data_IF_498926221645
#
_entry.id   IF_498926221645
#
_cell.length_a   1.000
_cell.length_b   1.000
_cell.length_c   1.000
_cell.angle_alpha   90.00
_cell.angle_beta   90.00
_cell.angle_gamma   90.00
#
_symmetry.space_group_name_H-M   'P 1'
#
loop_
_entity.id
_entity.type
_entity.pdbx_description
1 polymer ?
#
# COMPACT_ATOMS: atom_id res chain seq x y z
N UNK A 1 -16.91 21.47 -14.58
CA UNK A 1 -16.16 22.94 -14.67
C UNK A 1 -14.59 22.37 -14.74
N UNK A 2 -14.21 23.31 -15.78
CA UNK A 2 -12.65 23.15 -16.37
C UNK A 2 -12.30 24.78 -16.07
N UNK A 3 -10.80 24.42 -14.95
CA UNK A 3 -10.04 25.35 -14.73
C UNK A 3 -8.69 25.14 -15.89
N UNK A 4 -8.16 26.10 -16.47
CA UNK A 4 -7.54 26.71 -17.19
C UNK A 4 -6.09 27.06 -15.87
N UNK A 5 -5.40 26.60 -15.88
CA UNK A 5 -3.77 27.22 -15.09
C UNK A 5 -3.24 27.15 -16.30
N UNK A 6 -2.42 28.36 -17.00
CA UNK A 6 -1.17 28.54 -17.86
C UNK A 6 -2.32 27.45 -18.93
N UNK A 7 -1.19 26.92 -20.07
CA UNK A 7 -1.76 25.78 -21.06
C UNK A 7 -2.69 24.29 -20.41
N UNK A 8 -2.65 24.34 -18.92
CA UNK A 8 -3.25 22.90 -18.66
C UNK A 8 -4.63 22.94 -18.28
N UNK A 9 -5.17 22.06 -18.78
CA UNK A 9 -6.88 22.44 -18.28
C UNK A 9 -6.89 20.82 -17.16
N UNK A 10 -7.35 21.77 -16.13
CA UNK A 10 -7.51 20.71 -14.63
C UNK A 10 -9.45 20.44 -14.94
N UNK A 11 -9.58 19.26 -14.59
CA UNK A 11 -10.79 19.02 -14.65
C UNK A 11 -11.79 18.91 -12.71
N UNK A 12 -12.88 18.59 -12.58
CA UNK A 12 -13.12 18.76 -11.46
C UNK A 12 -12.45 17.40 -10.29
N UNK A 13 -13.02 16.63 -11.30
CA UNK A 13 -11.92 14.89 -10.80
C UNK A 13 -10.29 15.01 -10.30
N UNK A 14 -9.78 15.87 -10.92
CA UNK A 14 -8.20 16.24 -10.87
C UNK A 14 -8.14 17.43 -10.05
N UNK A 15 -9.27 18.14 -9.42
CA UNK A 15 -9.42 18.91 -8.36
C UNK A 15 -9.38 17.74 -7.10
N UNK A 16 -10.48 17.05 -7.40
CA UNK A 16 -10.99 15.99 -6.20
C UNK A 16 -9.85 15.13 -5.64
N UNK A 17 -9.25 14.96 -7.05
CA UNK A 17 -7.56 13.81 -6.30
C UNK A 17 -7.03 15.04 -5.56
N UNK A 18 -6.35 16.23 -6.03
CA UNK A 18 -5.79 16.82 -5.43
C UNK A 18 -6.06 17.54 -3.94
N UNK A 19 -7.39 17.82 -3.79
CA UNK A 19 -7.71 17.88 -2.38
C UNK A 19 -7.87 16.12 -1.72
N UNK A 20 -7.52 15.52 -1.94
CA UNK A 20 -7.66 14.00 -1.35
C UNK A 20 -6.06 13.87 -1.33
N UNK A 21 -5.12 14.23 -2.29
CA UNK A 21 -3.60 14.41 -1.59
C UNK A 21 -3.39 15.37 -0.57
N UNK A 22 -4.00 16.46 -0.83
CA UNK A 22 -3.74 17.14 0.58
C UNK A 22 -4.38 16.93 1.61
N UNK A 23 -5.23 16.55 1.80
CA UNK A 23 -6.49 15.82 2.99
C UNK A 23 -5.30 14.95 3.84
N UNK A 24 -4.44 13.91 3.14
CA UNK A 24 -4.04 12.69 3.38
C UNK A 24 -2.29 13.07 3.92
N UNK A 25 -1.96 14.22 3.17
CA UNK A 25 -0.51 14.78 3.39
C UNK A 25 -0.25 15.66 4.45
N UNK A 26 -1.59 16.54 5.04
CA UNK A 26 -1.58 16.98 6.17
C UNK A 26 -2.72 17.22 7.27
N UNK A 27 -3.49 16.68 7.11
CA UNK A 27 -4.78 15.90 7.88
C UNK A 27 -4.39 14.65 8.63
N UNK A 28 -3.21 13.69 7.78
CA UNK A 28 -3.26 12.46 8.20
C UNK A 28 -2.07 12.92 9.39
N UNK A 29 -0.71 13.33 8.74
CA UNK A 29 0.27 13.69 9.79
C UNK A 29 0.01 14.35 10.96
N UNK A 30 -1.60 14.90 11.43
CA UNK A 30 -1.52 15.49 12.61
C UNK A 30 -2.24 14.83 13.92
N UNK A 31 -2.57 13.58 13.48
CA UNK A 31 -3.31 12.69 14.02
C UNK A 31 -2.39 11.62 14.62
N UNK A 32 -1.54 10.85 14.60
CA UNK A 32 -0.74 9.51 14.25
C UNK A 32 -0.64 9.90 15.91
N UNK A 33 -0.22 10.71 16.49
CA UNK A 33 -0.02 10.94 17.89
C UNK A 33 -1.12 11.06 19.06
N UNK A 34 -2.44 11.24 18.54
CA UNK A 34 -3.59 11.56 19.35
C UNK A 34 -4.70 10.05 19.40
N UNK A 35 -4.22 8.55 18.96
CA UNK A 35 -5.33 8.01 19.20
C UNK A 35 -6.65 8.04 18.84
N UNK A 36 -6.65 9.20 18.14
CA UNK A 36 -8.93 9.31 17.65
C UNK A 36 -8.84 8.05 17.25
N UNK A 37 -10.22 7.79 17.58
CA UNK A 37 -10.61 6.58 17.17
C UNK A 37 -11.09 6.38 16.03
N UNK A 38 -11.97 5.90 15.04
CA UNK A 38 -12.85 5.27 13.63
C UNK A 38 -13.22 6.63 13.31
N UNK A 39 -13.81 7.15 14.10
CA UNK A 39 -14.90 8.16 13.95
C UNK A 39 -14.10 9.89 14.09
N UNK A 40 -13.06 9.65 13.86
CA UNK A 40 -12.47 11.41 14.46
C UNK A 40 -13.25 11.98 13.11
N UNK A 41 -12.90 13.14 13.39
CA UNK A 41 -13.10 14.88 12.54
C UNK A 41 -11.94 14.64 11.07
N UNK A 42 -11.23 14.06 11.63
CA UNK A 42 -9.78 13.58 10.11
C UNK A 42 -9.93 12.56 9.62
N UNK A 43 -10.16 11.25 10.47
CA UNK A 43 -10.59 10.07 9.93
C UNK A 43 -12.03 10.32 8.55
N UNK A 44 -13.17 11.01 9.13
CA UNK A 44 -14.15 11.15 7.83
C UNK A 44 -13.90 12.13 6.81
N UNK A 45 -12.92 13.08 7.68
CA UNK A 45 -12.50 14.21 6.32
C UNK A 45 -11.98 13.66 5.33
N UNK A 46 -10.91 12.56 5.68
CA UNK A 46 -10.34 11.85 4.27
C UNK A 46 -10.89 10.79 3.38
N UNK A 47 -11.42 10.33 4.60
CA UNK A 47 -12.46 8.82 3.66
C UNK A 47 -13.47 9.73 3.11
N UNK A 48 -14.39 10.35 3.58
CA UNK A 48 -15.36 11.38 2.75
C UNK A 48 -15.38 12.26 1.71
N UNK A 49 -13.62 12.72 1.35
CA UNK A 49 -13.42 13.15 0.51
C UNK A 49 -12.30 11.76 -1.04
N UNK A 50 -12.45 10.76 -0.57
CA UNK A 50 -12.17 9.63 -0.57
C UNK A 50 -13.35 8.93 -1.73
N UNK A 51 -14.34 9.00 -0.64
CA UNK A 51 -15.35 8.63 -1.26
C UNK A 51 -15.93 9.64 -2.73
N UNK A 52 -16.05 10.84 -1.98
CA UNK A 52 -16.41 11.68 -3.01
C UNK A 52 -15.80 11.55 -4.45
N UNK A 53 -14.51 11.35 -4.52
CA UNK A 53 -13.67 10.85 -5.72
C UNK A 53 -14.11 9.98 -6.53
N UNK A 54 -14.47 8.93 -5.29
CA UNK A 54 -14.82 7.90 -6.34
C UNK A 54 -15.95 7.53 -6.62
N UNK A 55 -17.25 8.46 -6.11
CA UNK A 55 -18.32 8.37 -6.66
C UNK A 55 -18.27 9.13 -8.10
N UNK A 56 -17.77 10.37 -7.76
CA UNK A 56 -17.12 11.86 -8.97
C UNK A 56 -16.60 10.57 -10.28
N UNK A 57 -15.77 9.60 -10.21
CA UNK A 57 -15.43 9.13 -11.24
C UNK A 57 -16.37 7.91 -11.54
N UNK A 58 -17.32 7.34 -10.69
CA UNK A 58 -18.21 6.14 -11.22
C UNK A 58 -19.02 6.82 -12.12
N UNK A 59 -19.94 8.21 -12.09
CA UNK A 59 -20.44 9.09 -12.77
C UNK A 59 -20.43 9.31 -13.93
N UNK A 60 -19.19 9.85 -14.11
CA UNK A 60 -18.28 9.93 -15.21
C UNK A 60 -18.04 8.91 -15.76
N UNK A 61 -17.63 7.63 -15.65
CA UNK A 61 -17.46 6.32 -16.12
C UNK A 61 -18.69 5.95 -17.10
N UNK A 62 -19.55 5.72 -15.97
CA UNK A 62 -20.88 5.66 -16.57
C UNK A 62 -21.56 6.77 -17.66
N UNK A 63 -21.76 7.72 -17.60
CA UNK A 63 -21.54 8.76 -18.93
C UNK A 63 -20.64 8.67 -20.22
N UNK A 64 -19.38 8.71 -20.02
CA UNK A 64 -18.62 8.15 -20.63
C UNK A 64 -18.46 6.80 -21.39
N UNK A 65 -19.06 5.97 -20.76
CA UNK A 65 -19.16 4.79 -21.34
C UNK A 65 -20.25 4.44 -22.60
N UNK A 66 -20.68 5.43 -23.17
CA UNK A 66 -21.30 5.46 -24.77
C UNK A 66 -20.21 6.02 -25.88
N UNK A 67 -19.57 6.86 -25.04
CA UNK A 67 -18.46 6.99 -26.03
C UNK A 67 -16.64 6.37 -25.89
N UNK A 68 -16.27 5.20 -24.65
CA UNK A 68 -15.39 4.40 -24.63
C UNK A 68 -15.47 3.19 -25.09
N UNK A 69 -14.87 2.99 -26.17
CA UNK A 69 -14.73 1.79 -26.95
C UNK A 69 -13.50 0.24 -26.08
N UNK A 70 -12.95 0.90 -25.54
CA UNK A 70 -12.12 -0.26 -24.81
C UNK A 70 -12.04 0.46 -23.20
N UNK A 71 -12.36 -0.62 -22.15
CA UNK A 71 -12.23 -0.55 -21.24
C UNK A 71 -10.72 -1.28 -20.76
N UNK A 72 -10.05 -0.25 -20.45
CA UNK A 72 -8.64 -1.13 -19.87
C UNK A 72 -8.37 -1.61 -19.11
N UNK A 73 -7.53 -2.84 -18.28
CA UNK A 73 -7.39 -3.54 -17.39
C UNK A 73 -8.61 -4.50 -16.67
N UNK A 74 -9.35 -4.52 -17.66
CA UNK A 74 -10.38 -5.23 -17.00
C UNK A 74 -10.32 -6.59 -16.45
N UNK A 75 -9.86 -7.73 -17.35
CA UNK A 75 -8.89 -8.92 -16.11
C UNK A 75 -8.69 -8.93 -15.18
N UNK A 76 -7.34 -7.69 -15.41
CA UNK A 76 -6.42 -7.74 -14.26
C UNK A 76 -7.39 -7.11 -12.89
N UNK A 77 -8.27 -6.13 -13.03
CA UNK A 77 -9.24 -6.04 -12.06
C UNK A 77 -10.08 -6.93 -11.31
N UNK A 78 -10.50 -7.92 -12.09
CA UNK A 78 -10.93 -8.72 -11.82
C UNK A 78 -10.54 -10.14 -10.92
N UNK A 79 -8.82 -9.93 -11.05
CA UNK A 79 -8.70 -10.62 -9.64
C UNK A 79 -8.67 -10.18 -8.54
N UNK A 80 -8.48 -8.89 -8.56
CA UNK A 80 -9.39 -8.79 -7.19
C UNK A 80 -10.39 -8.53 -6.54
N UNK A 81 -11.44 -8.77 -7.71
CA UNK A 81 -12.83 -9.07 -7.36
C UNK A 81 -13.10 -10.11 -6.86
N UNK A 82 -12.65 -11.31 -7.09
CA UNK A 82 -12.21 -12.59 -6.63
C UNK A 82 -11.44 -12.68 -5.30
N UNK A 83 -10.49 -12.04 -5.46
CA UNK A 83 -9.99 -11.88 -3.46
C UNK A 83 -10.81 -11.08 -2.93
N UNK A 84 -11.52 -10.33 -3.25
CA UNK A 84 -12.71 -9.74 -2.31
C UNK A 84 -13.87 -10.50 -1.83
N UNK A 85 -14.21 -11.55 -2.45
CA UNK A 85 -15.15 -11.97 -2.33
C UNK A 85 -14.95 -13.31 -1.53
N UNK A 86 -13.80 -13.92 -1.63
CA UNK A 86 -12.87 -14.66 -0.55
C UNK A 86 -12.83 -14.16 0.86
N UNK A 87 -12.37 -13.41 0.61
CA UNK A 87 -12.52 -12.34 1.95
C UNK A 87 -13.66 -12.24 2.60
N UNK A 88 -14.95 -11.47 2.09
CA UNK A 88 -16.25 -11.37 2.97
C UNK A 88 -16.65 -12.72 2.91
N UNK A 89 -16.27 -13.89 1.91
CA UNK A 89 -17.08 -15.58 2.30
C UNK A 89 -16.11 -15.47 3.72
N UNK A 90 -14.93 -15.81 4.02
CA UNK A 90 -14.18 -16.06 5.24
C UNK A 90 -14.77 -15.44 6.15
N UNK A 91 -14.89 -13.89 6.80
CA UNK A 91 -15.41 -13.23 7.07
C UNK A 91 -16.60 -13.61 7.83
N UNK A 92 -17.61 -13.29 6.79
CA UNK A 92 -19.10 -13.80 7.21
C UNK A 92 -19.15 -15.47 7.70
N UNK A 93 -18.31 -16.08 7.17
CA UNK A 93 -17.95 -17.78 7.81
C UNK A 93 -17.64 -17.54 9.70
N UNK A 94 -16.52 -17.00 9.46
CA UNK A 94 -16.09 -16.47 11.37
C UNK A 94 -17.03 -15.92 11.77
N UNK A 95 -17.83 -14.54 11.63
CA UNK A 95 -18.46 -14.23 12.39
C UNK A 95 -20.22 -14.88 12.27
N UNK A 96 -20.54 -15.88 11.66
CA UNK A 96 -21.30 -16.97 12.10
C UNK A 96 -20.97 -17.41 12.79
N UNK A 97 -19.83 -18.00 12.74
CA UNK A 97 -19.43 -19.12 13.74
C UNK A 97 -18.83 -18.73 15.43
N UNK A 98 -18.63 -17.43 15.69
CA UNK A 98 -18.38 -16.87 16.91
C UNK A 98 -19.32 -16.15 17.55
N UNK A 99 -20.71 -16.01 16.17
CA UNK A 99 -21.62 -15.25 16.62
C UNK A 99 -21.77 -13.78 17.28
N UNK A 100 -20.04 -13.27 16.64
CA UNK A 100 -19.84 -11.81 16.77
C UNK A 100 -19.65 -10.86 15.75
N UNK A 101 -20.08 -9.77 15.53
CA UNK A 101 -19.65 -9.21 14.17
C UNK A 101 -18.82 -7.44 14.75
N UNK A 102 -18.04 -6.76 14.28
CA UNK A 102 -17.05 -6.21 14.60
C UNK A 102 -17.29 -4.86 13.00
N UNK A 103 -17.66 -3.99 13.56
CA UNK A 103 -17.87 -2.72 12.62
C UNK A 103 -16.42 -2.35 11.57
N UNK A 104 -15.90 -2.89 12.71
CA UNK A 104 -13.85 -2.61 12.25
C UNK A 104 -13.63 -3.19 10.77
N UNK A 105 -14.79 -4.52 10.77
CA UNK A 105 -14.52 -5.62 9.30
C UNK A 105 -14.93 -4.26 7.92
N UNK A 106 -16.02 -3.66 8.48
CA UNK A 106 -16.67 -3.22 7.15
C UNK A 106 -15.62 -2.24 6.54
N UNK A 107 -15.01 -1.28 7.86
CA UNK A 107 -14.24 -0.37 7.89
C UNK A 107 -12.60 -0.68 6.89
N UNK A 108 -12.06 -2.42 7.27
CA UNK A 108 -11.14 -2.90 6.65
C UNK A 108 -11.29 -3.36 5.50
N UNK A 109 -12.63 -3.91 5.08
CA UNK A 109 -12.93 -4.12 3.87
C UNK A 109 -12.85 -2.49 2.57
N UNK A 110 -13.62 -1.97 3.29
CA UNK A 110 -13.22 -0.39 2.08
C UNK A 110 -12.21 -0.01 2.29
N UNK A 111 -10.93 -0.24 3.47
CA UNK A 111 -9.62 0.70 2.75
C UNK A 111 -9.22 -0.35 2.14
N UNK A 112 -9.27 -1.47 1.83
CA UNK A 112 -8.97 -2.52 0.74
C UNK A 112 -9.03 -2.20 -0.75
N UNK A 113 -10.68 -2.13 -0.77
CA UNK A 113 -11.19 -2.27 -1.85
C UNK A 113 -11.50 -0.55 -2.07
N UNK A 114 -11.45 0.57 -1.94
CA UNK A 114 -11.79 1.57 -2.29
C UNK A 114 -10.47 1.96 -3.39
N UNK A 115 -9.13 1.62 -2.76
CA UNK A 115 -8.18 1.83 -3.61
C UNK A 115 -7.83 1.25 -5.09
N UNK A 116 -8.62 0.09 -5.03
CA UNK A 116 -8.98 -0.83 -6.34
C UNK A 116 -9.75 -0.37 -7.27
N UNK A 117 -11.19 -0.15 -6.63
CA UNK A 117 -11.63 0.47 -7.10
C UNK A 117 -11.45 2.00 -8.21
N UNK A 118 -11.06 3.01 -7.52
CA UNK A 118 -10.33 3.87 -7.59
C UNK A 118 -9.75 3.95 -8.67
N UNK A 119 -8.88 3.27 -8.51
CA UNK A 119 -7.37 2.68 -9.71
C UNK A 119 -7.88 2.82 -10.98
N UNK A 120 -9.19 1.50 -11.19
CA UNK A 120 -10.13 1.39 -11.89
C UNK A 120 -10.68 2.07 -12.71
N UNK A 121 -11.13 2.94 -11.99
CA UNK A 121 -12.23 4.17 -12.67
C UNK A 121 -10.89 5.33 -13.13
N UNK A 122 -10.34 6.01 -12.16
CA UNK A 122 -9.04 6.73 -12.67
C UNK A 122 -8.42 5.87 -14.58
N UNK A 123 -7.83 4.81 -14.52
CA UNK A 123 -6.97 4.75 -15.43
C UNK A 123 -8.15 4.32 -17.01
N UNK A 124 -9.29 3.99 -16.59
CA UNK A 124 -10.50 4.22 -17.73
C UNK A 124 -11.16 5.53 -18.08
N UNK A 125 -11.01 6.49 -17.14
CA UNK A 125 -11.83 8.02 -17.42
C UNK A 125 -10.21 9.01 -17.40
N UNK A 126 -9.52 9.14 -17.30
CA UNK A 126 -8.47 9.72 -17.23
C UNK A 126 -7.11 9.18 -18.56
N UNK A 127 -6.29 10.31 -19.26
CA UNK A 127 -5.17 10.06 -20.33
C UNK A 127 -4.36 9.58 -19.09
N UNK A 128 -3.53 9.40 -19.99
CA UNK A 128 -1.81 8.87 -18.92
C UNK A 128 -1.29 10.46 -18.63
N UNK A 129 -1.10 11.41 -19.94
CA UNK A 129 -0.52 12.94 -19.41
C UNK A 129 -1.24 13.44 -18.08
N UNK A 130 -2.79 13.23 -17.80
CA UNK A 130 -3.54 14.04 -16.84
C UNK A 130 -2.87 13.16 -15.48
N UNK A 131 -2.64 12.03 -15.21
CA UNK A 131 -2.28 10.57 -14.55
C UNK A 131 -0.84 11.27 -14.06
N UNK A 132 0.35 11.73 -15.10
CA UNK A 132 1.28 11.88 -14.99
C UNK A 132 1.01 13.41 -14.10
N UNK A 133 0.48 14.26 -15.10
CA UNK A 133 0.62 16.13 -14.23
C UNK A 133 0.29 15.66 -12.59
N UNK A 134 -1.22 14.75 -12.66
CA UNK A 134 -1.88 14.44 -10.58
C UNK A 134 -0.54 13.92 -10.21
N UNK A 135 0.23 12.78 -10.83
CA UNK A 135 0.90 11.88 -9.49
C UNK A 135 2.40 12.95 -9.06
N UNK A 136 2.61 14.10 -10.50
CA UNK A 136 4.01 14.68 -10.51
C UNK A 136 3.20 16.00 -8.75
N UNK A 137 2.20 16.24 -9.45
CA UNK A 137 2.10 17.50 -8.37
C UNK A 137 1.64 16.79 -7.07
N UNK A 138 0.89 15.68 -7.17
CA UNK A 138 0.88 15.06 -5.72
C UNK A 138 1.85 14.38 -5.18
N UNK A 139 3.10 13.97 -5.55
CA UNK A 139 4.34 13.68 -5.16
C UNK A 139 4.85 15.25 -4.48
N UNK A 140 5.38 16.58 -5.29
CA UNK A 140 5.38 17.92 -4.70
C UNK A 140 4.66 17.94 -3.36
N UNK A 141 3.03 17.76 -3.13
CA UNK A 141 2.64 18.01 -2.09
C UNK A 141 2.40 17.09 -0.62
N UNK A 142 2.93 15.89 -1.69
CA UNK A 142 3.06 15.08 -0.29
C UNK A 142 4.39 15.20 0.69
N UNK A 143 5.37 15.29 -0.14
CA UNK A 143 6.89 15.65 -0.12
C UNK A 143 6.92 17.24 0.77
N UNK A 144 5.81 18.06 0.57
CA UNK A 144 5.87 19.10 1.81
C UNK A 144 5.83 18.95 3.02
N UNK A 145 3.85 18.44 2.43
CA UNK A 145 3.19 17.62 3.86
C UNK A 145 4.34 16.57 4.85
N UNK A 146 4.77 15.99 4.29
CA UNK A 146 6.43 15.32 4.60
C UNK A 146 6.93 15.99 5.60
N UNK A 147 7.86 17.27 4.93
CA UNK A 147 8.83 18.24 5.74
C UNK A 147 8.11 18.87 6.79
N UNK A 148 7.02 18.78 6.93
CA UNK A 148 5.99 20.31 7.52
C UNK A 148 5.86 19.54 8.64
N UNK A 149 5.33 18.27 8.39
CA UNK A 149 4.81 16.90 9.71
C UNK A 149 5.99 16.77 10.62
N UNK A 150 7.30 16.27 9.73
CA UNK A 150 8.38 16.06 10.51
C UNK A 150 9.39 17.09 11.21
N UNK A 151 8.65 18.16 11.17
CA UNK A 151 9.62 19.37 11.28
C UNK A 151 11.14 19.48 11.13
N UNK A 152 11.14 19.08 10.09
CA UNK A 152 12.36 19.38 9.21
C UNK A 152 12.90 19.69 9.35
N UNK A 153 14.27 20.23 10.06
CA UNK A 153 15.21 21.21 9.62
C UNK A 153 16.56 20.93 9.58
N UNK A 154 17.75 21.37 8.37
CA UNK A 154 18.88 21.32 8.87
C UNK A 154 19.74 20.84 9.65
N UNK A 155 19.74 21.32 10.85
CA UNK A 155 20.30 21.15 11.98
C UNK A 155 19.65 19.58 12.43
N UNK A 156 18.22 19.23 12.38
CA UNK A 156 17.51 17.88 12.97
C UNK A 156 17.99 16.67 11.50
N UNK A 157 18.23 17.29 10.59
CA UNK A 157 18.83 16.10 9.42
C UNK A 157 19.96 15.33 9.82
N UNK A 158 21.14 16.86 9.99
CA UNK A 158 22.22 16.50 10.44
C UNK A 158 22.74 15.67 11.70
N UNK A 159 21.61 16.12 12.96
CA UNK A 159 21.80 15.39 14.00
C UNK A 159 21.16 14.23 13.96
N UNK A 160 20.40 13.61 12.92
CA UNK A 160 19.54 12.42 13.08
C UNK A 160 21.09 11.51 12.33
N UNK A 161 21.31 12.24 11.27
CA UNK A 161 22.31 11.29 10.41
C UNK A 161 23.35 10.86 11.31
N UNK A 162 23.55 11.88 12.62
CA UNK A 162 24.94 11.67 13.57
C UNK A 162 24.34 10.77 14.31
N UNK A 163 23.23 10.44 14.61
CA UNK A 163 22.59 9.63 15.99
C UNK A 163 22.05 8.44 15.32
N UNK A 164 21.64 8.20 14.01
CA UNK A 164 21.46 6.53 13.27
C UNK A 164 22.13 5.75 13.75
N UNK A 165 21.36 4.80 14.85
CA UNK A 165 22.10 3.71 15.04
C UNK A 165 21.42 2.55 14.54
N UNK A 166 21.54 2.02 13.00
CA UNK A 166 21.35 0.86 12.75
C UNK A 166 20.79 -0.40 13.49
N UNK A 167 20.98 -0.22 14.96
CA UNK A 167 20.44 -1.34 15.75
C UNK A 167 19.25 -1.33 16.38
N UNK A 168 19.12 0.12 16.06
CA UNK A 168 17.86 0.77 17.11
C UNK A 168 17.02 1.65 16.25
N UNK A 169 15.73 1.06 15.79
CA UNK A 169 15.09 1.40 15.25
C UNK A 169 13.85 2.12 15.61
N UNK A 170 13.84 2.08 16.91
CA UNK A 170 13.05 2.88 17.58
C UNK A 170 13.14 4.34 18.28
N UNK A 171 14.48 4.97 17.70
CA UNK A 171 15.43 6.02 18.06
C UNK A 171 15.18 6.85 17.33
N UNK A 172 14.66 6.92 15.61
CA UNK A 172 14.62 7.84 14.67
C UNK A 172 13.29 8.71 14.54
N UNK A 173 13.28 9.44 15.02
CA UNK A 173 11.90 10.88 15.15
C UNK A 173 11.83 10.67 13.55
N UNK A 174 12.60 10.63 12.39
CA UNK A 174 12.19 10.85 11.35
C UNK A 174 11.38 10.30 10.53
N UNK A 175 11.41 8.80 11.12
CA UNK A 175 10.56 7.52 10.63
C UNK A 175 9.28 7.67 10.51
N UNK A 176 8.40 7.75 9.00
CA UNK A 176 7.28 8.05 8.89
C UNK A 176 6.77 6.67 8.19
N UNK A 177 5.44 5.65 8.75
CA UNK A 177 5.05 4.54 7.79
C UNK A 177 4.25 5.28 6.66
N UNK A 178 3.48 6.08 7.37
CA UNK A 178 2.60 6.48 6.19
C UNK A 178 3.37 7.02 5.27
N UNK A 179 3.89 7.78 5.38
CA UNK A 179 4.81 8.83 3.91
C UNK A 179 5.53 7.65 3.15
N UNK A 180 6.67 6.80 3.74
CA UNK A 180 7.24 5.87 3.33
C UNK A 180 6.56 4.95 2.19
N UNK A 181 5.67 4.38 2.43
CA UNK A 181 4.46 3.67 1.21
C UNK A 181 4.17 4.53 0.23
N UNK A 182 3.98 5.29 0.60
CA UNK A 182 3.59 6.86 -0.44
C UNK A 182 4.62 6.92 -0.94
N UNK A 183 5.50 8.02 -0.31
CA UNK A 183 6.91 8.17 -1.27
C UNK A 183 7.24 6.91 -2.37
N UNK A 184 6.88 5.62 -1.92
CA UNK A 184 7.39 4.60 -2.80
C UNK A 184 6.68 4.68 -4.03
N UNK A 185 5.07 4.65 -3.77
CA UNK A 185 3.88 4.77 -4.78
C UNK A 185 4.82 5.39 -5.72
N UNK A 186 4.69 7.24 -5.57
CA UNK A 186 5.12 8.07 -6.55
C UNK A 186 6.36 7.43 -7.39
N UNK A 187 7.71 6.59 -6.44
CA UNK A 187 8.89 6.83 -6.77
C UNK A 187 8.71 5.83 -7.78
N UNK A 188 8.26 4.49 -8.06
CA UNK A 188 7.66 3.23 -8.91
C UNK A 188 7.35 4.09 -9.91
N UNK A 189 6.17 5.13 -9.56
CA UNK A 189 5.81 5.59 -11.26
C UNK A 189 6.80 6.36 -11.84
N UNK A 190 7.64 7.37 -10.91
CA UNK A 190 8.53 8.18 -11.62
C UNK A 190 9.85 7.63 -12.15
N UNK A 191 10.21 6.45 -11.64
CA UNK A 191 11.58 5.50 -11.70
C UNK A 191 11.13 4.83 -13.22
N UNK A 192 9.97 4.90 -13.08
CA UNK A 192 9.37 3.81 -15.16
C UNK A 192 9.23 4.70 -15.73
N UNK A 193 8.30 5.71 -15.86
CA UNK A 193 7.66 6.95 -17.22
C UNK A 193 8.98 8.28 -17.12
N UNK A 194 9.25 8.57 -16.39
CA UNK A 194 10.20 9.50 -16.56
C UNK A 194 11.62 8.94 -17.24
N UNK A 195 11.82 9.85 -18.73
CA UNK A 195 13.21 9.67 -19.34
C UNK A 195 14.81 10.66 -18.27
N UNK A 196 14.31 11.81 -17.60
CA UNK A 196 15.13 12.74 -17.21
C UNK A 196 15.66 12.28 -15.44
N UNK A 197 16.50 12.11 -14.92
CA UNK A 197 16.99 11.38 -14.16
C UNK A 197 16.73 12.78 -12.54
N UNK A 198 16.38 13.93 -12.96
CA UNK A 198 15.87 14.61 -11.66
C UNK A 198 14.53 14.35 -11.26
N UNK A 199 13.41 13.76 -11.51
CA UNK A 199 12.32 13.19 -10.80
C UNK A 199 12.71 11.86 -10.44
N UNK A 200 13.08 11.26 -11.03
CA UNK A 200 13.83 9.69 -10.81
C UNK A 200 14.77 9.54 -9.12
N UNK A 201 15.42 10.72 -9.06
CA UNK A 201 16.26 10.65 -8.07
C UNK A 201 15.77 11.28 -6.60
N UNK A 202 14.84 12.55 -7.15
CA UNK A 202 14.38 13.17 -6.20
C UNK A 202 13.46 12.30 -5.24
N UNK A 203 12.65 11.31 -6.43
CA UNK A 203 11.24 10.56 -5.56
C UNK A 203 12.38 9.32 -4.77
N UNK A 204 13.54 8.99 -5.08
CA UNK A 204 13.90 7.66 -4.40
C UNK A 204 14.63 8.34 -3.25
N UNK A 205 15.37 10.10 -3.23
CA UNK A 205 15.70 10.87 -2.00
C UNK A 205 14.30 10.91 -1.25
N UNK A 206 13.27 11.03 -1.81
CA UNK A 206 12.00 11.36 -0.84
C UNK A 206 11.75 10.03 0.36
N UNK A 207 11.83 8.69 -0.50
CA UNK A 207 11.82 7.39 0.27
C UNK A 207 12.81 7.62 1.14
N UNK A 208 14.22 7.95 0.90
CA UNK A 208 15.20 8.11 1.82
C UNK A 208 15.01 8.55 2.88
N UNK A 209 14.43 9.40 2.95
CA UNK A 209 13.66 10.46 3.87
C UNK A 209 13.20 10.17 4.75
N UNK A 210 12.34 9.37 4.62
CA UNK A 210 11.56 8.13 5.44
C UNK A 210 11.99 6.95 6.29
N UNK A 211 13.11 7.22 6.05
CA UNK A 211 13.76 6.05 7.31
C UNK A 211 13.64 4.84 7.24
N UNK A 212 12.19 4.31 6.21
CA UNK A 212 12.21 2.93 6.02
C UNK A 212 13.09 2.06 5.35
N UNK A 213 14.10 1.23 6.29
CA UNK A 213 14.96 0.28 5.74
C UNK A 213 14.39 -0.93 3.93
N UNK A 214 13.46 -1.19 4.98
CA UNK A 214 12.88 -2.12 3.36
C UNK A 214 12.40 -1.30 2.37
N UNK A 215 11.93 -0.27 2.78
CA UNK A 215 11.05 0.27 1.59
C UNK A 215 12.09 1.29 0.58
N UNK A 216 12.89 1.81 1.48
CA UNK A 216 14.32 2.30 0.93
C UNK A 216 15.10 1.29 -0.09
N UNK A 217 15.34 0.10 0.00
CA UNK A 217 15.59 -0.72 -0.39
C UNK A 217 15.07 -1.07 -1.78
N UNK A 218 13.73 -1.18 -1.45
CA UNK A 218 12.69 -1.10 -2.86
C UNK A 218 12.64 -0.38 -3.68
N UNK A 219 12.82 0.55 -3.51
CA UNK A 219 13.09 2.46 -3.90
C UNK A 219 14.56 2.07 -5.16
N UNK A 220 15.52 1.84 -4.34
CA UNK A 220 16.62 1.78 -5.13
C UNK A 220 16.62 0.04 -6.32
N UNK A 221 15.86 -0.84 -5.73
CA UNK A 221 15.77 -1.84 -6.75
C UNK A 221 14.97 -1.42 -7.67
N UNK A 222 13.73 -0.66 -7.77
CA UNK A 222 13.23 -0.14 -9.07
C UNK A 222 13.90 0.89 -9.42
N UNK A 223 14.35 1.92 -9.17
CA UNK A 223 15.01 2.60 -9.60
C UNK A 223 16.33 2.35 -10.87
N UNK A 224 17.14 1.13 -10.15
CA UNK A 224 17.56 0.40 -11.36
C UNK A 224 17.17 -0.44 -12.35
N UNK A 225 16.01 -1.40 -12.08
CA UNK A 225 15.27 -1.77 -12.54
C UNK A 225 14.51 -0.77 -13.91
N UNK A 226 14.19 0.28 -13.43
CA UNK A 226 13.62 1.32 -14.45
C UNK A 226 14.38 1.47 -15.39
N UNK A 227 16.06 1.15 -15.34
CA UNK A 227 16.77 1.30 -16.70
C UNK A 227 17.19 0.20 -17.69
N UNK A 228 16.62 -1.08 -16.98
CA UNK A 228 16.74 -2.50 -18.00
C UNK A 228 15.65 -2.12 -19.10
N UNK A 229 15.75 -2.54 -20.34
CA UNK A 229 14.86 -2.80 -20.95
C UNK A 229 13.91 -4.00 -20.77
N UNK A 230 13.69 -4.81 -20.05
CA UNK A 230 13.48 -5.94 -19.14
C UNK A 230 12.72 -5.47 -19.27
N UNK A 231 12.22 -4.68 -18.30
CA UNK A 231 11.08 -3.74 -17.47
C UNK A 231 9.64 -4.08 -18.27
N UNK A 232 9.73 -3.93 -19.73
CA UNK A 232 8.58 -4.08 -20.54
C UNK A 232 8.30 -5.56 -20.78
N UNK A 233 8.55 -6.33 -20.47
CA UNK A 233 8.06 -7.90 -20.71
C UNK A 233 7.16 -8.19 -19.87
N UNK A 234 6.70 -9.18 -20.65
CA UNK A 234 5.24 -10.06 -19.94
C UNK A 234 6.43 -10.77 -18.96
N UNK A 235 5.93 -11.86 -17.83
CA UNK A 235 6.04 -12.65 -17.30
C UNK A 235 5.32 -13.83 -17.43
N UNK A 236 6.84 -15.14 -17.58
CA UNK A 236 5.99 -16.22 -18.28
C UNK A 236 5.21 -17.06 -16.29
N UNK A 237 4.23 -17.17 -17.02
CA UNK A 237 3.30 -18.00 -16.12
C UNK A 237 3.82 -18.96 -15.39
N UNK A 238 4.70 -19.61 -15.45
CA UNK A 238 5.68 -20.69 -14.51
C UNK A 238 5.91 -20.02 -13.94
N UNK A 239 6.91 -18.87 -14.34
CA UNK A 239 8.02 -17.98 -13.33
C UNK A 239 6.70 -17.30 -12.02
N UNK A 240 5.78 -16.65 -12.90
CA UNK A 240 4.42 -16.09 -12.02
C UNK A 240 4.45 -17.04 -10.64
N UNK A 241 4.24 -18.13 -10.96
CA UNK A 241 3.72 -19.56 -10.41
C UNK A 241 5.03 -19.57 -8.91
N UNK A 242 5.83 -20.27 -9.85
CA UNK A 242 7.19 -20.65 -8.85
C UNK A 242 7.47 -19.07 -7.48
N UNK A 243 7.66 -17.78 -7.84
CA UNK A 243 7.49 -16.92 -7.14
C UNK A 243 6.31 -16.31 -6.46
N UNK A 244 5.08 -16.92 -6.93
CA UNK A 244 3.89 -16.95 -5.99
C UNK A 244 4.10 -17.64 -4.89
N UNK A 245 4.74 -19.55 -5.28
CA UNK A 245 4.52 -20.17 -4.23
C UNK A 245 6.25 -19.82 -2.87
N UNK A 246 6.81 -19.40 -3.40
CA UNK A 246 8.21 -18.62 -2.89
C UNK A 246 7.50 -18.19 -1.81
N UNK A 247 6.89 -16.97 -2.28
CA UNK A 247 6.32 -15.94 -1.21
C UNK A 247 5.46 -16.27 -0.39
N UNK A 248 4.49 -17.57 -0.80
CA UNK A 248 3.54 -18.19 0.07
C UNK A 248 4.52 -19.13 1.33
N UNK A 249 5.48 -19.98 0.71
CA UNK A 249 6.20 -20.13 1.32
C UNK A 249 7.33 -19.48 2.54
N UNK A 250 7.47 -18.45 2.00
CA UNK A 250 8.23 -17.57 3.23
C UNK A 250 7.39 -16.64 3.99
N UNK A 251 6.28 -16.78 3.53
CA UNK A 251 5.05 -16.20 4.77
C UNK A 251 4.53 -16.73 5.73
N UNK A 252 4.15 -18.41 5.28
CA UNK A 252 4.02 -19.39 6.07
C UNK A 252 5.91 -19.60 7.29
N UNK A 253 6.22 -19.76 6.81
CA UNK A 253 8.06 -20.11 7.63
C UNK A 253 8.02 -18.68 7.93
N UNK A 254 7.86 -17.72 7.74
CA UNK A 254 7.86 -16.77 8.50
C UNK A 254 6.88 -16.49 9.92
N UNK A 255 5.83 -16.76 9.52
CA UNK A 255 4.91 -17.00 10.61
C UNK A 255 5.38 -17.83 11.81
N UNK A 256 5.10 -18.86 11.05
CA UNK A 256 6.14 -20.26 12.10
C UNK A 256 7.25 -19.41 13.26
N UNK A 257 8.17 -18.92 12.29
CA UNK A 257 9.09 -18.64 13.18
C UNK A 257 9.26 -17.48 14.24
N UNK A 258 7.86 -16.53 14.07
CA UNK A 258 7.85 -15.29 14.63
C UNK A 258 6.68 -15.94 16.19
N UNK A 259 6.18 -17.46 15.86
CA UNK A 259 5.14 -17.65 17.19
C UNK A 259 6.46 -17.64 18.40
N UNK A 260 5.42 -17.36 19.82
CA UNK A 260 6.06 -17.34 20.97
C UNK A 260 7.18 -18.47 21.04
N UNK A 261 6.42 -19.69 21.59
CA UNK A 261 7.41 -21.03 21.46
C UNK A 261 8.38 -20.76 20.25
N UNK A 262 8.51 -20.65 19.60
CA UNK A 262 9.55 -21.24 18.15
C UNK A 262 10.48 -19.60 18.01
N UNK A 263 10.46 -18.44 18.46
CA UNK A 263 10.66 -17.20 18.16
C UNK A 263 12.58 -17.25 18.64
N UNK A 264 12.84 -17.57 19.43
CA UNK A 264 14.17 -17.74 20.25
C UNK A 264 14.97 -19.10 19.58
N UNK A 265 14.49 -20.29 19.59
CA UNK A 265 14.78 -21.28 18.55
C UNK A 265 15.62 -20.53 16.89
N UNK A 266 14.62 -19.85 16.36
CA UNK A 266 14.83 -19.30 14.83
C UNK A 266 15.83 -17.98 15.29
N UNK A 267 15.69 -17.43 16.27
CA UNK A 267 16.80 -16.37 16.51
C UNK A 267 18.42 -16.93 16.54
N UNK A 268 18.19 -17.92 17.26
CA UNK A 268 19.90 -17.83 17.37
C UNK A 268 19.81 -19.38 15.92
N UNK A 269 19.14 -19.66 15.33
CA UNK A 269 19.59 -20.49 14.28
C UNK A 269 19.43 -19.20 12.90
N UNK A 270 19.24 -18.11 13.12
CA UNK A 270 18.97 -17.45 12.19
C UNK A 270 20.10 -16.18 12.56
N UNK A 271 20.93 -15.93 13.50
CA UNK A 271 22.21 -15.33 14.04
C UNK A 271 21.20 -14.18 14.10
N UNK A 272 20.30 -13.78 14.15
CA UNK A 272 19.41 -12.28 14.64
C UNK A 272 18.34 -11.96 15.11
N UNK A 273 18.07 -11.25 16.17
CA UNK A 273 17.55 -11.65 17.11
C UNK A 273 15.98 -10.87 16.27
N UNK A 274 14.88 -12.19 16.62
CA UNK A 274 13.33 -11.67 15.30
C UNK A 274 12.55 -10.75 16.17
N UNK A 275 12.75 -10.21 17.43
CA UNK A 275 11.57 -9.27 18.15
C UNK A 275 12.57 -8.17 17.71
N UNK A 276 13.85 -7.93 17.64
CA UNK A 276 14.57 -6.41 17.24
C UNK A 276 14.01 -6.16 16.08
N UNK A 277 14.43 -7.12 14.85
CA UNK A 277 14.10 -7.29 13.46
C UNK A 277 12.60 -6.68 12.97
N UNK A 278 11.49 -6.94 14.10
CA UNK A 278 10.43 -6.98 13.75
C UNK A 278 10.14 -5.41 14.47
N UNK A 279 10.97 -5.06 15.63
CA UNK A 279 10.63 -3.71 16.05
C UNK A 279 9.72 -4.04 17.25
N UNK A 280 9.42 -4.92 17.75
CA UNK A 280 9.00 -5.65 18.78
C UNK A 280 7.39 -5.79 18.42
N UNK A 281 7.09 -6.14 16.91
CA UNK A 281 6.16 -6.47 16.44
C UNK A 281 5.70 -7.78 17.31
N UNK A 282 6.19 -8.68 16.79
CA UNK A 282 6.16 -9.67 17.58
C UNK A 282 5.50 -10.25 19.01
N UNK A 283 5.64 -9.49 19.64
CA UNK A 283 5.40 -9.06 20.87
C UNK A 283 3.77 -9.24 21.15
N UNK A 284 3.43 -8.37 20.31
CA UNK A 284 1.96 -7.71 19.71
C UNK A 284 1.10 -9.22 19.44
N UNK A 285 1.66 -9.90 18.72
CA UNK A 285 1.47 -11.39 18.23
C UNK A 285 1.41 -11.88 19.70
N UNK A 286 2.00 -12.17 20.39
CA UNK A 286 2.15 -13.09 21.74
C UNK A 286 0.89 -12.63 22.51
N UNK A 287 1.00 -11.02 22.61
CA UNK A 287 -0.08 -10.73 23.21
C UNK A 287 -1.67 -11.63 23.06
N UNK A 288 -1.22 -11.49 21.69
CA UNK A 288 -2.61 -12.12 20.73
C UNK A 288 -3.27 -13.35 21.15
N UNK A 289 -1.90 -14.18 21.11
CA UNK A 289 -1.86 -15.43 21.15
C UNK A 289 -2.13 -16.42 22.61
N UNK A 290 -1.39 -15.20 23.18
CA UNK A 290 -1.99 -15.71 24.94
C UNK A 290 -3.07 -15.21 25.55
N UNK A 291 -4.11 -14.49 24.63
CA UNK A 291 -4.96 -13.92 25.41
C UNK A 291 -6.31 -15.14 24.59
N UNK A 292 -7.42 -14.46 25.14
CA UNK A 292 -8.94 -15.33 24.75
C UNK A 292 -9.28 -15.22 23.22
N UNK A 293 -8.29 -14.56 22.36
CA UNK A 293 -8.81 -14.03 21.18
C UNK A 293 -9.06 -15.16 20.46
N UNK A 294 -10.10 -15.44 19.95
CA UNK A 294 -10.76 -15.91 18.62
C UNK A 294 -11.23 -15.05 17.06
N UNK A 295 -10.85 -15.42 16.44
CA UNK A 295 -11.15 -14.55 15.28
C UNK A 295 -12.86 -14.50 14.92
N UNK A 296 -13.36 -13.54 14.76
CA UNK A 296 -14.78 -12.83 13.80
C UNK A 296 -14.65 -12.41 12.67
N UNK A 297 -13.82 -12.28 11.98
CA UNK A 297 -13.48 -12.17 10.46
C UNK A 297 -12.65 -11.07 10.41
N UNK A 298 -12.32 -10.52 9.37
CA UNK A 298 -11.56 -9.51 8.89
C UNK A 298 -11.09 -8.43 9.83
N UNK A 299 -10.20 -7.77 10.05
CA UNK A 299 -10.16 -6.73 10.98
C UNK A 299 -10.18 -6.88 12.79
N UNK A 300 -10.70 -8.55 12.99
CA UNK A 300 -11.29 -8.80 14.09
C UNK A 300 -9.73 -8.68 15.42
N UNK A 301 -8.80 -8.58 14.72
CA UNK A 301 -7.76 -8.31 15.41
C UNK A 301 -7.65 -7.01 16.08
N UNK A 302 -7.68 -6.23 15.21
CA UNK A 302 -7.43 -5.21 15.44
C UNK A 302 -8.64 -4.52 16.66
N UNK A 303 -9.81 -4.89 16.63
CA UNK A 303 -10.99 -4.21 17.11
C UNK A 303 -10.54 -4.99 18.54
N UNK A 304 -10.06 -6.33 18.46
CA UNK A 304 -9.74 -6.68 19.75
C UNK A 304 -8.37 -6.33 20.50
N UNK A 305 -7.76 -6.15 19.80
CA UNK A 305 -6.42 -5.64 20.59
C UNK A 305 -6.59 -3.74 20.45
N UNK A 306 -7.37 -2.87 20.40
CA UNK A 306 -7.99 -1.94 20.55
C UNK A 306 -8.57 -2.47 22.08
N UNK A 307 -9.48 -2.57 22.25
CA UNK A 307 -9.87 -3.04 22.99
C UNK A 307 -9.51 -3.89 24.52
N UNK A 308 -8.64 -4.55 24.43
CA UNK A 308 -7.77 -5.13 25.60
C UNK A 308 -6.48 -4.39 25.89
N UNK A 309 -6.05 -4.37 24.86
CA UNK A 309 -4.53 -3.69 25.27
C UNK A 309 -4.19 -2.52 24.65
N UNK A 310 -5.55 -1.31 24.50
CA UNK A 310 -4.87 0.29 24.43
C UNK A 310 -4.37 0.88 22.96
N UNK A 311 -5.37 0.07 21.91
CA UNK A 311 -4.81 0.83 20.85
C UNK A 311 -3.84 0.19 19.71
N UNK A 312 -2.97 -1.21 20.18
CA UNK A 312 -2.18 -1.21 19.58
C UNK A 312 -2.50 -2.44 18.24
N UNK A 313 -1.94 -2.57 17.13
CA UNK A 313 -2.26 -3.50 15.99
C UNK A 313 -1.13 -4.52 15.85
N UNK A 314 -0.94 -5.52 15.57
CA UNK A 314 -0.66 -6.39 14.81
C UNK A 314 0.95 -5.61 13.71
N UNK A 315 0.63 -5.07 13.21
CA UNK A 315 0.97 -4.02 11.97
C UNK A 315 2.13 -4.82 11.27
N UNK A 316 1.68 -6.38 10.93
CA UNK A 316 2.12 -7.10 10.27
C UNK A 316 0.85 -7.76 9.13
N UNK A 317 1.19 -7.03 8.28
CA UNK A 317 -0.45 -7.77 7.68
C UNK A 317 -0.58 -9.16 6.83
N UNK A 318 0.27 -9.39 6.63
CA UNK A 318 0.35 -11.21 5.73
C UNK A 318 -0.09 -11.93 7.52
N UNK A 319 0.60 -11.79 8.53
CA UNK A 319 0.50 -12.09 9.69
C UNK A 319 -1.17 -12.05 10.65
N UNK A 320 -1.90 -10.75 10.16
CA UNK A 320 -2.73 -10.52 10.71
C UNK A 320 -3.77 -10.76 9.43
N UNK A 321 -3.61 -11.13 8.54
CA UNK A 321 -4.94 -12.00 7.24
C UNK A 321 -4.76 -13.43 7.86
N UNK A 322 -3.31 -14.05 8.12
CA UNK A 322 -3.58 -15.47 8.52
C UNK A 322 -4.38 -15.90 9.98
N UNK A 323 -3.81 -14.80 10.99
CA UNK A 323 -4.75 -14.96 12.61
C UNK A 323 -6.37 -14.51 12.22
N UNK A 324 -6.59 -13.94 11.20
CA UNK A 324 -7.92 -13.65 11.46
C UNK A 324 -8.97 -14.32 10.40
N UNK A 325 -7.79 -14.60 8.88
CA UNK A 325 -8.91 -15.51 7.82
C UNK A 325 -8.30 -16.78 7.58
N UNK A 326 -7.26 -17.00 7.81
CA UNK A 326 -6.52 -18.44 7.55
C UNK A 326 -5.44 -18.45 6.09
N UNK A 327 -4.80 -19.43 6.18
CA UNK A 327 -3.77 -19.66 4.90
C UNK A 327 -4.71 -19.38 3.76
N UNK A 328 -5.95 -19.60 3.57
CA UNK A 328 -6.83 -19.20 2.15
C UNK A 328 -7.15 -17.93 1.85
N UNK A 329 -7.11 -16.69 2.80
CA UNK A 329 -6.69 -15.65 2.93
C UNK A 329 -5.78 -15.00 2.27
N UNK A 330 -4.54 -15.09 3.47
CA UNK A 330 -3.19 -15.06 2.73
C UNK A 330 -3.00 -15.48 1.17
N UNK A 331 -3.21 -16.78 0.88
CA UNK A 331 -2.95 -17.86 -0.71
C UNK A 331 -3.29 -16.68 -1.73
N UNK A 332 -4.94 -16.57 -1.70
CA UNK A 332 -5.86 -15.56 -2.27
C UNK A 332 -5.30 -14.12 -2.60
N UNK A 333 -4.41 -13.66 -1.52
CA UNK A 333 -4.00 -12.27 -1.66
C UNK A 333 -2.86 -12.33 -2.60
N UNK A 334 -1.77 -13.24 -2.49
CA UNK A 334 -0.56 -13.12 -2.98
C UNK A 334 -0.86 -13.32 -4.72
N UNK A 335 -1.80 -14.48 -4.47
CA UNK A 335 -2.46 -14.69 -6.17
C UNK A 335 -2.91 -13.52 -6.81
N UNK A 336 -3.70 -12.92 -6.21
CA UNK A 336 -4.51 -12.02 -6.72
C UNK A 336 -3.49 -10.63 -6.93
N UNK A 337 -2.62 -10.31 -6.28
CA UNK A 337 -1.89 -9.46 -6.74
C UNK A 337 -1.13 -9.35 -7.35
N UNK A 338 0.01 -10.68 -7.65
CA UNK A 338 1.19 -10.88 -8.46
C UNK A 338 0.42 -11.38 -9.88
N UNK A 339 -0.79 -11.99 -10.29
CA UNK A 339 -1.61 -11.66 -11.08
C UNK A 339 -2.16 -10.73 -11.89
N UNK A 340 -2.28 -9.52 -11.05
CA UNK A 340 -2.74 -8.41 -11.53
C UNK A 340 -1.49 -7.86 -12.25
N UNK A 341 -0.29 -7.91 -11.70
CA UNK A 341 0.94 -7.19 -12.05
C UNK A 341 1.99 -7.77 -13.41
N UNK A 342 1.61 -8.93 -13.43
CA UNK A 342 1.87 -9.83 -14.32
C UNK A 342 2.35 -9.87 -15.66
N UNK A 343 1.64 -8.76 -16.32
CA UNK A 343 1.87 -8.01 -17.73
C UNK A 343 2.69 -7.53 -17.79
N UNK A 344 3.18 -7.25 -17.07
CA UNK A 344 4.86 -6.32 -17.27
C UNK A 344 5.60 -6.49 -15.65
N UNK A 345 6.87 -6.84 -16.46
CA UNK A 345 7.88 -7.24 -14.78
C UNK A 345 8.31 -6.07 -13.92
N UNK A 346 8.74 -4.93 -14.60
CA UNK A 346 8.72 -3.94 -13.76
C UNK A 346 7.40 -3.40 -12.72
N UNK A 347 6.31 -4.30 -13.04
CA UNK A 347 5.00 -3.86 -12.14
C UNK A 347 5.26 -4.96 -11.16
N UNK A 348 5.37 -5.86 -11.72
CA UNK A 348 5.74 -7.65 -11.01
C UNK A 348 6.11 -7.34 -9.93
N UNK A 349 7.49 -6.72 -10.42
CA UNK A 349 8.70 -6.72 -9.43
C UNK A 349 8.54 -5.50 -8.26
N UNK A 350 8.05 -4.63 -8.60
CA UNK A 350 7.44 -3.68 -7.79
C UNK A 350 6.40 -4.37 -6.83
N UNK A 351 5.33 -4.82 -6.88
CA UNK A 351 4.16 -5.49 -6.57
C UNK A 351 4.78 -6.89 -5.39
N UNK A 352 5.78 -7.88 -6.24
CA UNK A 352 6.33 -8.58 -5.32
C UNK A 352 7.25 -7.98 -3.70
N UNK A 353 7.96 -6.91 -3.91
CA UNK A 353 8.89 -6.46 -3.23
C UNK A 353 7.96 -5.75 -1.77
N UNK A 354 7.17 -4.81 -2.62
CA UNK A 354 5.64 -5.00 -1.28
C UNK A 354 4.90 -5.52 -0.31
N UNK A 355 4.87 -7.05 -1.39
CA UNK A 355 4.32 -8.04 -0.97
C UNK A 355 5.36 -8.69 0.16
N UNK A 356 6.90 -8.38 0.38
CA UNK A 356 7.48 -9.07 0.75
C UNK A 356 7.23 -7.87 2.15
N UNK A 357 7.31 -6.85 1.81
CA UNK A 357 6.85 -5.68 3.12
C UNK A 357 6.17 -6.20 3.90
N UNK A 358 4.66 -6.33 3.14
CA UNK A 358 3.14 -6.86 3.87
C UNK A 358 3.69 -8.10 5.01
N UNK A 359 4.20 -9.20 4.67
CA UNK A 359 4.67 -10.12 5.56
C UNK A 359 5.55 -9.32 6.59
N UNK A 360 6.40 -8.67 6.62
CA UNK A 360 7.40 -7.62 7.58
C UNK A 360 6.84 -6.53 8.05
N UNK A 361 6.02 -6.01 7.67
CA UNK A 361 5.63 -4.61 8.21
C UNK A 361 3.90 -4.31 7.44
N UNK A 362 3.38 -3.18 8.45
CA UNK A 362 2.11 -3.07 7.99
C UNK A 362 2.28 -2.18 6.51
N UNK A 363 0.88 -2.11 5.49
CA UNK A 363 0.73 -1.44 4.38
C UNK A 363 -0.34 -1.55 4.03
N UNK A 364 -1.10 -2.55 3.97
CA UNK A 364 -2.47 -2.55 4.00
C UNK A 364 -3.44 -1.62 4.51
N UNK A 365 -3.23 -1.30 5.67
CA UNK A 365 -4.05 -0.16 6.35
C UNK A 365 -4.04 1.62 5.20
N UNK A 366 -2.78 1.61 4.59
CA UNK A 366 -1.97 2.69 4.38
C UNK A 366 -3.11 2.66 2.91
N UNK A 367 -4.28 3.08 2.89
CA UNK A 367 -5.46 3.38 1.81
C UNK A 367 -4.98 4.49 0.87
N UNK A 368 -4.60 5.42 1.07
CA UNK A 368 -4.29 6.27 -0.05
C UNK A 368 -2.85 6.08 -0.62
N UNK A 369 -2.23 5.21 -0.05
CA UNK A 369 -0.22 5.00 -0.69
C UNK A 369 -0.75 3.76 -1.41
N UNK A 370 -1.85 2.88 -0.88
CA UNK A 370 -1.99 2.02 -2.41
C UNK A 370 -2.80 2.67 -3.55
N UNK A 371 -4.10 3.71 -3.04
CA UNK A 371 -4.36 4.45 -4.19
C UNK A 371 -3.54 4.87 -5.04
N UNK A 372 -2.11 5.42 -4.92
CA UNK A 372 -1.34 6.06 -5.49
C UNK A 372 -0.48 5.17 -6.28
N UNK A 373 -0.15 3.73 -5.36
CA UNK A 373 0.57 2.73 -5.78
C UNK A 373 -0.01 1.80 -7.14
N UNK A 374 -2.01 1.72 -6.67
CA UNK A 374 -2.34 1.05 -8.51
C UNK A 374 -3.01 1.93 -9.01
N UNK A 375 -2.51 3.40 -8.73
CA UNK A 375 -2.81 4.07 -9.69
C UNK A 375 -1.29 4.12 -10.97
N UNK A 376 -0.54 4.15 -10.31
CA UNK A 376 1.11 4.33 -10.84
C UNK A 376 0.92 3.08 -11.64
N UNK A 377 0.81 1.91 -10.74
CA UNK A 377 1.51 0.64 -11.46
C UNK A 377 0.33 0.45 -12.67
N UNK A 378 -1.12 1.34 -12.30
CA UNK A 378 -2.17 0.85 -13.87
C UNK A 378 -1.78 1.56 -14.86
N UNK A 379 -1.17 2.37 -14.99
CA UNK A 379 -0.84 3.78 -15.67
C UNK A 379 0.55 3.05 -16.24
N UNK A 380 1.11 1.96 -16.25
CA UNK A 380 2.00 1.47 -16.01
C UNK A 380 2.02 0.12 -17.83
N UNK A 381 0.73 -0.38 -17.04
CA UNK A 381 -0.05 -1.16 -17.52
C UNK A 381 -0.68 -1.00 -18.47
N UNK A 382 -1.30 0.06 -18.73
CA UNK A 382 -1.97 0.52 -19.48
C UNK A 382 -1.16 1.22 -20.73
N UNK A 383 -0.06 1.57 -20.67
CA UNK A 383 0.84 2.16 -21.50
C UNK A 383 1.20 0.98 -22.21
N UNK A 384 1.78 -0.12 -21.41
CA UNK A 384 2.07 -1.65 -22.01
C UNK A 384 0.68 -2.08 -23.19
N UNK A 385 -0.08 -2.13 -23.02
CA UNK A 385 -1.34 -2.44 -23.80
C UNK A 385 -1.49 -1.81 -24.46
N UNK A 386 -1.71 -0.41 -24.70
CA UNK A 386 -1.32 0.15 -25.88
C UNK A 386 -0.34 0.36 -27.00
N UNK A 387 1.07 -0.21 -26.16
CA UNK A 387 2.38 -0.66 -27.07
C UNK A 387 1.90 -1.93 -27.99
N UNK A 388 1.49 -2.67 -27.13
CA UNK A 388 1.17 -4.14 -27.79
C UNK A 388 -0.17 -4.12 -29.08
N UNK A 389 -0.88 -3.21 -29.20
CA UNK A 389 -2.35 -2.85 -30.21
C UNK A 389 -1.56 -2.14 -31.20
N UNK A 390 -0.22 -1.53 -31.15
CA UNK A 390 0.13 -0.18 -32.43
C UNK A 390 1.52 -1.15 -32.96
N UNK A 391 1.94 -2.80 -32.47
CA UNK A 391 2.69 -3.56 -33.26
C UNK A 391 1.81 -4.60 -33.88
#
# INVERSE_FOLDING_TARGET
>A
MKIKIGNKIFSDRMILFMLLVIAYSFIGSANETTGDGIFSVSSLSKYGILLLSVLSEIIYFYRSKTSVNKVYLKREFKNFLWYFIILITLTIFMAVSSMRFSVRSMQTFIFVFLPMLYAFLVINTWTLEQIDICLKIGFIISFIGYILSTHLSITYILHALNTINYEDTNSSLLESSTFALLALGFSGYLCYFNKGWGWKLFSVVFVIMTFKRQITLTAIVLLVLGLFKVKNKKLNILLTLGLTILLVVFAFYYYHAIQPNNILDYSQKLGVDLREFSTNRTDRLNWLENSTYQSYGFGSSIDYMYKEFGGFALEMDVVQLFVELGPLAVISFFVSYLRFSRENAYVFSFMYLILINSILSSGMASTFAWVIILIGMSAILKKSQMMEVNL
#
